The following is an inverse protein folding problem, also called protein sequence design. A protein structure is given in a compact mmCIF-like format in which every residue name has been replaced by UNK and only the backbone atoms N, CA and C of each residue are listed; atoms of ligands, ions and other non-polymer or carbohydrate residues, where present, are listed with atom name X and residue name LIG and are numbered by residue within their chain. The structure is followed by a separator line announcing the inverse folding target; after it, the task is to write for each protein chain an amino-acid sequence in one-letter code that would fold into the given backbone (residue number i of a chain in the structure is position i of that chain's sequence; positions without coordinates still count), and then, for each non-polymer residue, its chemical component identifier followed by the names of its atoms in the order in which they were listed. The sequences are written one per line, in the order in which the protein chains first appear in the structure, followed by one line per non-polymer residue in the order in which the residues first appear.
data_IF_164476069000
#
_entry.id   IF_164476069000
#
_cell.length_a   1.000
_cell.length_b   1.000
_cell.length_c   1.000
_cell.angle_alpha   90.00
_cell.angle_beta   90.00
_cell.angle_gamma   90.00
#
_symmetry.space_group_name_H-M   'P 1'
#
loop_
_entity.id
_entity.type
_entity.pdbx_description
1 polymer ?
#
# COMPACT_ATOMS: atom_id res chain seq x y z
N UNK A 1 -15.45 70.05 -44.07
CA UNK A 1 -15.28 69.36 -42.82
C UNK A 1 -15.40 67.75 -43.18
N UNK A 2 -14.16 67.31 -43.15
CA UNK A 2 -13.87 65.42 -43.90
C UNK A 2 -12.14 65.98 -43.21
N UNK A 3 -11.68 65.74 -42.26
CA UNK A 3 -10.71 65.41 -41.78
C UNK A 3 -10.50 65.11 -40.41
N UNK A 4 -10.41 63.88 -39.76
CA UNK A 4 -10.35 63.63 -38.13
C UNK A 4 -10.54 62.39 -37.96
N UNK A 5 -11.25 61.36 -38.51
CA UNK A 5 -11.20 59.95 -38.48
C UNK A 5 -10.69 58.82 -38.89
N UNK A 6 -9.27 59.16 -39.05
CA UNK A 6 -8.48 57.95 -39.89
C UNK A 6 -7.14 58.18 -38.78
N UNK A 7 -6.66 58.83 -37.44
CA UNK A 7 -6.40 58.64 -36.46
C UNK A 7 -6.59 57.78 -35.35
N UNK A 8 -7.70 57.31 -35.18
CA UNK A 8 -8.14 56.48 -34.29
C UNK A 8 -7.97 54.97 -34.55
N UNK A 9 -8.06 54.37 -35.87
CA UNK A 9 -7.62 53.02 -35.78
C UNK A 9 -6.19 52.50 -35.68
N UNK A 10 -5.25 53.81 -35.81
CA UNK A 10 -3.61 52.75 -35.62
C UNK A 10 -3.72 52.49 -33.95
N UNK A 11 -4.08 53.45 -33.39
CA UNK A 11 -3.85 53.00 -31.93
C UNK A 11 -4.30 51.89 -31.45
N UNK A 12 -5.06 51.31 -31.91
CA UNK A 12 -5.86 50.12 -31.31
C UNK A 12 -4.89 48.66 -31.49
N UNK A 13 -4.24 48.72 -32.74
CA UNK A 13 -3.66 47.65 -33.04
C UNK A 13 -2.43 46.64 -32.35
N UNK A 14 -1.96 47.78 -31.38
CA UNK A 14 -0.72 47.68 -30.70
C UNK A 14 -0.87 46.90 -29.33
N UNK A 15 -1.98 46.90 -29.18
CA UNK A 15 -1.94 45.50 -27.67
C UNK A 15 -2.52 44.29 -27.67
N UNK A 16 -2.00 43.71 -29.11
CA UNK A 16 -2.32 42.06 -29.10
C UNK A 16 -1.15 41.30 -29.54
N UNK A 17 0.23 42.01 -28.78
CA UNK A 17 1.23 41.32 -28.84
C UNK A 17 2.07 40.84 -27.61
N UNK A 18 1.55 40.45 -26.23
CA UNK A 18 2.14 39.79 -24.98
C UNK A 18 1.53 38.57 -24.86
N UNK A 19 1.01 37.90 -25.49
CA UNK A 19 0.60 36.51 -25.34
C UNK A 19 2.51 36.17 -25.37
N UNK A 20 3.26 36.53 -24.51
CA UNK A 20 4.41 35.75 -23.89
C UNK A 20 3.81 33.83 -23.12
N UNK A 21 4.04 33.16 -24.32
CA UNK A 21 4.39 31.51 -23.57
C UNK A 21 5.12 31.90 -22.46
N UNK A 22 5.14 31.42 -21.62
CA UNK A 22 6.26 31.53 -20.34
C UNK A 22 6.90 29.86 -20.87
N UNK A 23 7.81 30.10 -21.43
CA UNK A 23 8.76 28.70 -21.66
C UNK A 23 9.19 28.78 -20.72
N UNK A 24 9.24 27.19 -20.37
CA UNK A 24 9.57 27.22 -18.94
C UNK A 24 11.45 26.99 -18.81
N UNK A 25 11.54 27.20 -17.83
CA UNK A 25 12.94 27.84 -17.50
C UNK A 25 14.00 26.28 -17.05
N UNK A 26 14.65 26.17 -18.11
CA UNK A 26 15.78 25.16 -17.91
C UNK A 26 16.36 25.21 -16.38
N UNK A 27 16.51 24.83 -15.55
CA UNK A 27 17.38 25.19 -14.42
C UNK A 27 18.91 24.19 -14.04
N UNK A 28 18.41 23.00 -14.82
CA UNK A 28 19.60 21.70 -14.63
C UNK A 28 19.62 21.17 -15.82
N UNK A 29 21.21 20.42 -16.03
CA UNK A 29 20.94 20.05 -17.37
C UNK A 29 22.20 18.73 -17.11
N UNK A 30 21.53 17.21 -16.93
CA UNK A 30 22.63 15.54 -16.81
C UNK A 30 22.22 15.51 -17.94
N UNK A 31 24.07 15.39 -18.37
CA UNK A 31 24.14 14.53 -19.88
C UNK A 31 23.03 15.20 -20.79
N UNK A 32 21.70 14.57 -21.66
CA UNK A 32 20.96 15.37 -21.93
C UNK A 32 19.57 15.59 -21.71
N UNK A 33 19.26 14.43 -20.28
CA UNK A 33 18.32 15.14 -19.74
C UNK A 33 18.34 16.68 -19.35
N UNK A 34 17.27 17.37 -18.76
CA UNK A 34 16.98 18.57 -18.58
C UNK A 34 16.31 18.42 -17.11
N UNK A 35 16.26 19.63 -16.14
CA UNK A 35 15.29 19.59 -14.95
C UNK A 35 14.91 20.94 -15.29
N UNK A 36 13.62 21.33 -15.40
CA UNK A 36 12.58 22.52 -15.59
C UNK A 36 12.59 22.92 -14.10
N UNK A 37 12.19 24.22 -14.17
CA UNK A 37 11.42 25.45 -12.94
C UNK A 37 10.41 24.36 -12.36
N UNK A 38 9.50 24.33 -13.54
CA UNK A 38 8.13 23.62 -12.87
C UNK A 38 8.02 22.24 -12.28
N UNK A 39 8.72 21.53 -12.60
CA UNK A 39 9.66 20.09 -12.36
C UNK A 39 9.57 20.16 -10.92
N UNK A 40 10.73 21.20 -10.28
CA UNK A 40 10.94 21.70 -9.25
C UNK A 40 9.82 21.94 -8.45
N UNK A 41 9.34 23.23 -8.77
CA UNK A 41 8.19 24.21 -8.42
C UNK A 41 7.07 22.71 -8.41
N UNK A 42 6.76 21.78 -8.71
CA UNK A 42 5.54 20.37 -8.38
C UNK A 42 6.05 20.06 -7.40
N UNK A 43 7.38 19.58 -7.17
CA UNK A 43 8.04 18.68 -6.01
C UNK A 43 8.05 19.35 -5.01
N UNK A 44 8.14 20.68 -4.71
CA UNK A 44 7.95 21.92 -3.85
C UNK A 44 6.32 21.92 -3.05
N UNK A 45 5.56 22.21 -4.07
CA UNK A 45 4.02 21.91 -3.75
C UNK A 45 3.71 20.79 -3.07
N UNK A 46 4.18 19.15 -3.53
CA UNK A 46 4.30 18.03 -3.29
C UNK A 46 4.56 17.84 -1.44
N UNK A 47 6.10 18.25 -1.49
CA UNK A 47 6.50 18.56 -0.26
C UNK A 47 5.22 19.57 0.85
N UNK A 48 5.05 20.23 0.60
CA UNK A 48 4.29 21.70 1.41
C UNK A 48 2.75 20.60 1.82
N UNK A 49 2.00 20.18 0.83
CA UNK A 49 0.82 19.38 0.89
C UNK A 49 1.57 18.18 1.72
N UNK A 50 2.25 17.77 2.38
CA UNK A 50 2.64 16.74 2.95
C UNK A 50 3.09 17.10 4.44
N UNK A 51 2.75 18.72 4.66
CA UNK A 51 3.21 19.04 5.90
C UNK A 51 4.92 19.64 5.76
N UNK A 52 5.52 19.86 5.16
CA UNK A 52 6.94 20.64 5.28
C UNK A 52 6.77 22.00 4.42
N UNK A 53 7.94 22.27 5.23
CA UNK A 53 7.95 24.18 5.04
C UNK A 53 8.71 24.27 4.35
N UNK A 54 8.36 25.30 3.51
CA UNK A 54 9.49 26.14 2.28
C UNK A 54 10.36 26.63 2.40
N UNK A 55 11.58 26.38 2.48
CA UNK A 55 12.73 26.90 2.71
C UNK A 55 13.87 26.75 1.59
N UNK A 56 14.44 27.62 1.49
CA UNK A 56 15.80 27.51 0.61
C UNK A 56 16.73 26.14 0.41
N UNK A 57 16.37 26.11 1.70
CA UNK A 57 17.08 24.51 1.58
C UNK A 57 16.14 23.32 1.35
N UNK A 58 15.15 23.34 1.27
CA UNK A 58 14.18 22.35 0.80
C UNK A 58 13.67 22.65 -0.58
N UNK A 59 14.78 23.73 -0.99
CA UNK A 59 14.71 24.09 -3.08
C UNK A 59 15.74 23.16 -3.23
N UNK A 60 17.03 23.54 -2.33
CA UNK A 60 18.38 22.81 -3.28
C UNK A 60 18.18 21.48 -2.56
N UNK A 61 17.91 20.70 -1.74
CA UNK A 61 17.08 19.53 -1.45
C UNK A 61 16.51 19.25 -2.81
N UNK A 62 15.41 19.63 -3.22
CA UNK A 62 14.78 18.93 -3.47
C UNK A 62 15.42 19.12 -5.37
N UNK A 63 15.64 19.77 -5.58
CA UNK A 63 16.47 20.09 -6.72
C UNK A 63 17.98 19.33 -6.73
N UNK A 64 18.73 18.47 -5.99
CA UNK A 64 19.79 17.50 -5.68
C UNK A 64 18.95 16.55 -5.88
N UNK A 65 17.58 16.02 -5.81
CA UNK A 65 17.44 14.87 -6.27
C UNK A 65 16.82 14.38 -7.80
N UNK A 66 16.58 15.59 -7.99
CA UNK A 66 16.45 15.58 -9.33
C UNK A 66 17.25 15.77 -10.08
N UNK A 67 18.38 16.42 -9.91
CA UNK A 67 19.28 16.31 -10.45
C UNK A 67 20.39 14.77 -10.58
N UNK A 68 20.24 14.03 -8.85
CA UNK A 68 20.46 12.83 -9.41
C UNK A 68 19.64 11.69 -10.02
N UNK A 69 17.83 11.73 -9.94
CA UNK A 69 17.22 11.13 -11.00
C UNK A 69 17.48 11.09 -12.40
N UNK A 70 18.03 12.70 -12.76
CA UNK A 70 18.38 12.61 -14.38
C UNK A 70 20.05 11.83 -14.34
N UNK A 71 20.90 11.59 -13.26
CA UNK A 71 22.15 10.96 -13.55
C UNK A 71 21.95 9.77 -13.83
N UNK A 72 21.30 9.00 -12.35
CA UNK A 72 20.59 7.48 -12.86
C UNK A 72 19.83 7.26 -14.55
N UNK A 73 19.42 8.02 -14.85
CA UNK A 73 18.78 7.85 -15.83
C UNK A 73 19.79 8.29 -17.11
N UNK A 74 20.33 8.90 -17.01
CA UNK A 74 21.48 9.17 -18.12
C UNK A 74 22.22 8.04 -18.08
N UNK A 75 22.46 7.40 -17.17
CA UNK A 75 23.38 6.09 -16.91
C UNK A 75 22.26 4.51 -17.16
N UNK A 76 21.35 4.84 -16.73
CA UNK A 76 20.38 3.45 -16.77
C UNK A 76 20.56 3.38 -18.63
N UNK A 77 20.27 4.60 -19.38
CA UNK A 77 20.54 4.38 -20.85
C UNK A 77 21.99 3.78 -21.45
N UNK A 78 23.41 4.07 -21.14
CA UNK A 78 24.34 3.64 -20.91
C UNK A 78 24.82 2.30 -20.87
N UNK A 79 23.56 1.73 -19.83
CA UNK A 79 23.86 0.53 -18.98
C UNK A 79 23.00 -0.57 -19.76
N UNK A 80 21.55 0.37 -20.56
CA UNK A 80 20.43 -0.61 -21.42
C UNK A 80 19.93 -1.20 -19.74
N UNK A 81 19.48 -0.51 -19.61
CA UNK A 81 18.36 -0.74 -18.17
C UNK A 81 17.32 -0.11 -18.36
N UNK A 82 16.37 -1.05 -18.63
CA UNK A 82 14.84 -1.02 -18.79
C UNK A 82 13.64 -1.43 -18.51
N UNK A 83 12.59 -0.89 -18.37
CA UNK A 83 11.43 -1.49 -17.37
C UNK A 83 10.52 -2.19 -18.47
N UNK A 84 9.77 -3.33 -17.87
CA UNK A 84 8.60 -3.59 -19.00
C UNK A 84 7.38 -2.40 -19.16
N UNK A 85 6.40 -2.65 -20.52
CA UNK A 85 5.68 -1.39 -20.09
C UNK A 85 4.49 -2.50 -19.06
N UNK A 86 4.81 -3.68 -18.95
CA UNK A 86 3.49 -3.85 -17.78
C UNK A 86 3.73 -3.34 -16.72
N UNK A 87 4.71 -3.52 -16.33
CA UNK A 87 5.22 -2.86 -15.06
C UNK A 87 5.30 -1.45 -14.62
N UNK A 88 4.95 -0.74 -16.18
CA UNK A 88 4.39 0.86 -16.47
C UNK A 88 3.14 0.49 -16.02
N UNK A 89 2.64 0.26 -16.58
CA UNK A 89 0.94 0.17 -16.95
C UNK A 89 0.53 -0.40 -15.26
N UNK A 90 0.86 -1.49 -14.86
CA UNK A 90 0.40 -1.74 -13.54
C UNK A 90 1.09 -0.59 -12.31
N UNK A 91 1.80 0.38 -12.68
CA UNK A 91 2.36 1.51 -11.95
C UNK A 91 1.44 2.77 -11.78
N UNK A 92 0.81 2.71 -12.51
CA UNK A 92 -0.05 4.26 -13.40
C UNK A 92 -1.46 3.22 -12.54
N UNK A 93 -1.77 2.02 -12.83
CA UNK A 93 -3.24 1.60 -13.03
C UNK A 93 -3.26 1.74 -10.92
N UNK A 94 -2.08 1.52 -10.37
CA UNK A 94 -2.15 1.52 -8.78
C UNK A 94 -2.19 2.53 -7.98
N UNK A 95 -1.48 4.19 -9.14
CA UNK A 95 -1.69 5.45 -8.57
C UNK A 95 -2.61 5.75 -8.83
N UNK A 96 -3.85 5.35 -10.20
CA UNK A 96 -4.92 5.72 -10.63
C UNK A 96 -5.84 5.54 -9.58
N UNK A 97 -5.82 4.08 -9.36
CA UNK A 97 -7.04 3.72 -7.83
C UNK A 97 -6.53 3.99 -6.98
N UNK A 98 -5.73 4.38 -6.48
CA UNK A 98 -5.44 4.94 -5.01
C UNK A 98 -5.65 6.44 -5.36
N UNK A 99 -6.06 7.32 -6.53
CA UNK A 99 -6.39 8.58 -6.68
C UNK A 99 -8.18 9.00 -6.77
N UNK A 100 -8.41 7.63 -7.51
CA UNK A 100 -10.18 7.41 -7.88
C UNK A 100 -11.02 6.95 -6.31
N UNK A 101 -9.75 6.18 -5.85
CA UNK A 101 -10.17 6.36 -4.03
C UNK A 101 -10.84 7.66 -2.82
N UNK A 102 -9.54 8.60 -3.55
CA UNK A 102 -9.50 9.70 -2.62
C UNK A 102 -10.75 10.48 -3.37
N UNK A 103 -10.93 10.48 -4.79
CA UNK A 103 -12.15 11.74 -4.87
C UNK A 103 -13.24 10.72 -5.10
N UNK A 104 -13.52 10.00 -4.36
CA UNK A 104 -14.55 8.21 -4.71
C UNK A 104 -15.43 8.70 -5.92
N UNK A 105 -14.96 8.97 -6.85
CA UNK A 105 -15.12 8.67 -8.01
C UNK A 105 -14.68 9.46 -9.92
N UNK A 106 -14.83 8.40 -10.50
CA UNK A 106 -14.30 8.80 -11.76
C UNK A 106 -14.69 10.01 -12.12
N UNK A 107 -15.61 10.60 -12.16
CA UNK A 107 -16.49 11.91 -12.67
C UNK A 107 -16.14 12.94 -11.93
N UNK A 108 -15.78 12.98 -10.64
CA UNK A 108 -15.45 13.87 -9.61
C UNK A 108 -13.78 14.06 -10.37
N UNK A 109 -12.98 13.04 -10.31
CA UNK A 109 -11.45 13.41 -10.39
C UNK A 109 -11.64 14.10 -12.06
N UNK A 110 -12.43 13.79 -13.24
CA UNK A 110 -12.30 14.09 -14.08
C UNK A 110 -12.51 15.27 -14.15
N UNK A 111 -13.49 15.83 -13.67
CA UNK A 111 -14.36 17.41 -13.38
C UNK A 111 -13.22 18.05 -12.64
N UNK A 112 -12.42 17.65 -11.63
CA UNK A 112 -11.13 18.49 -10.91
C UNK A 112 -10.12 17.96 -11.98
N UNK A 113 -9.52 17.25 -12.38
CA UNK A 113 -8.24 17.60 -13.48
C UNK A 113 -8.91 18.09 -15.23
N UNK A 114 -10.09 18.22 -15.36
CA UNK A 114 -10.38 18.77 -16.66
C UNK A 114 -10.04 17.83 -17.78
N UNK A 115 -9.80 17.02 -17.63
CA UNK A 115 -8.93 15.36 -18.51
C UNK A 115 -9.68 13.99 -17.91
N UNK A 116 -9.80 13.24 -19.06
CA UNK A 116 -10.06 11.92 -19.34
C UNK A 116 -9.03 10.87 -18.54
N UNK A 117 -9.78 9.96 -16.74
CA UNK A 117 -8.95 8.84 -16.76
C UNK A 117 -7.83 8.63 -17.85
N UNK A 118 -8.48 8.23 -18.74
CA UNK A 118 -6.97 7.72 -20.14
C UNK A 118 -6.22 8.80 -20.26
N UNK A 119 -6.65 9.81 -20.48
CA UNK A 119 -5.75 11.30 -21.04
C UNK A 119 -4.84 11.56 -19.99
N UNK A 120 -5.43 11.00 -18.30
CA UNK A 120 -4.31 11.17 -17.15
C UNK A 120 -3.31 10.29 -17.25
N UNK A 121 -3.71 9.10 -17.61
CA UNK A 121 -2.95 7.58 -17.37
C UNK A 121 -1.55 8.12 -18.59
N UNK A 122 -1.99 8.82 -20.22
CA UNK A 122 -1.45 8.91 -20.97
C UNK A 122 -0.04 9.86 -20.82
N UNK A 123 -0.67 10.79 -19.86
CA UNK A 123 0.31 11.65 -19.43
C UNK A 123 1.44 11.65 -18.61
N UNK A 124 0.82 10.73 -17.60
CA UNK A 124 1.90 10.10 -16.59
C UNK A 124 2.88 8.88 -16.78
N UNK A 125 2.63 8.26 -18.33
CA UNK A 125 3.31 7.37 -18.70
C UNK A 125 4.52 7.77 -18.97
N UNK A 126 5.38 8.56 -19.73
CA UNK A 126 6.65 8.64 -19.25
C UNK A 126 7.34 9.05 -18.61
N UNK A 127 6.86 10.02 -17.64
CA UNK A 127 7.35 10.04 -15.93
C UNK A 127 7.41 9.05 -14.48
N UNK A 128 6.11 7.53 -14.98
CA UNK A 128 6.62 6.68 -14.04
C UNK A 128 7.40 5.90 -15.08
N UNK A 129 7.43 5.78 -16.12
CA UNK A 129 8.59 4.95 -16.92
C UNK A 129 9.87 5.40 -16.59
N UNK A 130 10.42 7.02 -16.25
CA UNK A 130 11.10 7.46 -15.94
C UNK A 130 12.02 7.00 -14.40
N UNK A 131 10.90 7.04 -13.43
CA UNK A 131 10.40 6.82 -11.94
C UNK A 131 11.09 5.53 -11.84
N UNK A 132 10.61 4.53 -12.90
CA UNK A 132 10.77 2.93 -12.74
C UNK A 132 12.36 2.32 -12.96
N UNK A 133 12.96 2.98 -14.21
CA UNK A 133 14.13 3.23 -14.47
C UNK A 133 15.32 3.31 -13.64
N UNK A 134 14.75 4.99 -13.16
CA UNK A 134 15.98 5.48 -12.06
C UNK A 134 15.49 4.27 -11.32
N UNK A 135 14.64 4.04 -10.44
CA UNK A 135 15.06 3.32 -9.36
C UNK A 135 15.44 1.80 -9.48
N UNK A 136 15.54 1.18 -10.86
CA UNK A 136 16.25 0.02 -11.29
C UNK A 136 17.40 0.21 -11.46
N UNK A 137 17.73 1.06 -11.76
CA UNK A 137 19.32 1.52 -12.06
C UNK A 137 19.61 1.93 -10.51
N UNK A 138 19.07 2.77 -9.52
CA UNK A 138 19.80 2.75 -8.14
C UNK A 138 19.54 1.49 -7.35
N UNK A 139 18.54 0.36 -7.37
CA UNK A 139 18.78 -0.98 -7.20
C UNK A 139 20.12 -1.67 -8.07
N UNK A 140 20.23 -1.33 -9.08
CA UNK A 140 21.74 -2.22 -9.47
C UNK A 140 23.00 -1.92 -8.83
N UNK A 141 22.59 -0.08 -8.67
CA UNK A 141 23.88 0.08 -7.94
C UNK A 141 24.29 -0.73 -6.35
N UNK A 142 23.49 -0.55 -5.92
CA UNK A 142 23.13 -1.30 -4.78
C UNK A 142 22.63 -2.82 -4.46
N UNK A 143 22.26 -3.23 -5.29
CA UNK A 143 21.68 -4.68 -5.46
C UNK A 143 22.55 -5.73 -4.53
N UNK A 144 24.49 -5.56 -5.16
CA UNK A 144 25.21 -6.35 -4.34
C UNK A 144 26.23 -6.12 -3.66
N UNK A 145 24.87 -5.48 -2.42
CA UNK A 145 25.79 -5.32 -1.54
C UNK A 145 25.31 -6.18 -0.10
N UNK A 146 25.98 -6.89 0.36
CA UNK A 146 25.67 -7.80 1.69
C UNK A 146 26.58 -6.99 2.94
N UNK A 147 25.87 -7.16 3.79
CA UNK A 147 26.72 -6.89 5.06
C UNK A 147 26.90 -7.97 5.89
N UNK A 148 28.24 -8.20 6.07
CA UNK A 148 28.72 -9.20 6.59
C UNK A 148 28.94 -8.86 7.99
N UNK A 149 28.45 -9.93 9.11
CA UNK A 149 28.78 -9.58 10.36
C UNK A 149 29.97 -8.75 10.98
N UNK A 150 31.27 -9.01 10.21
CA UNK A 150 32.18 -7.74 10.68
C UNK A 150 32.02 -6.72 9.96
N UNK A 151 31.25 -6.11 9.02
CA UNK A 151 30.63 -4.96 8.42
C UNK A 151 29.93 -4.02 9.54
N UNK A 152 28.84 -5.07 10.23
CA UNK A 152 27.99 -4.62 11.53
C UNK A 152 28.99 -4.27 13.08
N UNK A 153 29.99 -5.31 13.42
CA UNK A 153 30.72 -4.77 14.09
C UNK A 153 31.77 -3.64 14.08
N UNK A 154 31.52 -3.54 12.78
CA UNK A 154 32.58 -2.22 12.25
C UNK A 154 31.83 -1.02 12.64
N UNK A 155 30.64 -1.15 11.71
CA UNK A 155 29.87 0.31 11.64
C UNK A 155 29.28 0.26 13.11
N UNK A 156 28.93 -0.37 14.18
CA UNK A 156 28.96 -0.52 15.23
C UNK A 156 30.04 0.07 16.24
N UNK A 157 31.21 0.43 15.68
CA UNK A 157 32.24 0.30 16.11
C UNK A 157 32.84 1.76 15.70
N UNK A 158 32.16 2.40 14.95
CA UNK A 158 32.19 3.65 14.60
C UNK A 158 31.76 4.61 14.95
N UNK A 159 30.39 4.31 16.01
CA UNK A 159 29.21 4.99 16.29
C UNK A 159 29.46 5.60 17.62
N UNK A 160 30.00 7.02 18.04
CA UNK A 160 29.85 7.34 19.71
C UNK A 160 29.40 6.64 20.45
N UNK A 161 29.89 6.16 21.76
CA UNK A 161 29.15 5.56 22.32
C UNK A 161 27.48 6.60 22.92
N UNK A 162 28.00 7.76 22.87
CA UNK A 162 26.94 8.88 23.16
C UNK A 162 25.82 8.94 21.89
N UNK A 163 26.11 8.95 20.64
CA UNK A 163 25.59 8.44 19.67
C UNK A 163 24.70 7.27 19.76
N UNK A 164 24.83 6.66 20.10
CA UNK A 164 24.52 4.67 19.92
C UNK A 164 22.78 4.96 20.29
N UNK A 165 21.52 4.93 19.57
CA UNK A 165 20.82 5.24 19.83
C UNK A 165 20.08 4.55 20.66
N UNK A 166 19.07 4.84 21.71
CA UNK A 166 18.39 4.70 22.96
C UNK A 166 17.61 4.05 22.11
N UNK A 167 17.00 2.52 23.05
CA UNK A 167 15.99 1.29 22.33
C UNK A 167 15.33 1.56 23.85
N UNK A 168 14.24 2.09 23.57
CA UNK A 168 12.82 2.15 24.79
C UNK A 168 13.03 0.43 24.70
N UNK A 169 11.95 0.14 26.00
CA UNK A 169 11.31 -0.67 26.07
C UNK A 169 10.35 -1.65 24.69
N UNK A 170 10.98 -2.83 24.86
CA UNK A 170 10.51 -3.48 23.60
C UNK A 170 9.79 -4.55 24.43
N UNK A 171 9.10 -5.16 23.72
CA UNK A 171 8.90 -6.92 23.87
C UNK A 171 8.40 -7.35 22.65
N UNK A 172 8.26 -9.19 22.84
CA UNK A 172 8.03 -10.15 21.68
C UNK A 172 6.83 -10.58 22.39
N UNK A 173 6.09 -10.53 21.25
CA UNK A 173 4.47 -10.90 22.23
C UNK A 173 4.15 -11.91 21.20
N UNK A 174 3.17 -13.33 21.14
CA UNK A 174 2.77 -14.31 20.46
C UNK A 174 1.16 -14.30 20.87
N UNK A 175 0.47 -14.42 19.79
CA UNK A 175 -0.82 -14.58 19.70
C UNK A 175 -1.56 -15.79 19.48
N UNK A 176 -2.41 -16.01 19.95
CA UNK A 176 -3.37 -17.38 19.76
C UNK A 176 -5.09 -17.10 19.32
N UNK A 177 -5.51 -16.86 18.31
CA UNK A 177 -6.42 -16.17 17.70
C UNK A 177 -7.75 -17.01 17.64
N UNK A 178 -8.93 -16.34 18.16
CA UNK A 178 -10.06 -17.99 17.77
C UNK A 178 -11.44 -16.97 17.75
N UNK A 179 -11.59 -17.14 15.94
CA UNK A 179 -12.75 -16.37 15.78
C UNK A 179 -14.13 -16.85 15.80
N UNK A 180 -15.02 -16.29 16.12
CA UNK A 180 -16.81 -17.11 16.05
C UNK A 180 -16.75 -17.80 14.93
N UNK A 181 -16.98 -18.84 14.90
CA UNK A 181 -17.59 -20.02 13.57
C UNK A 181 -18.84 -19.83 13.20
N UNK A 182 -19.60 -19.49 12.28
CA UNK A 182 -21.23 -19.95 11.37
C UNK A 182 -21.51 -20.67 12.36
N UNK A 183 -23.04 -21.07 12.95
CA UNK A 183 -23.13 -22.69 13.06
C UNK A 183 -23.78 -23.37 11.56
N UNK A 184 -23.74 -24.60 11.55
CA UNK A 184 -24.24 -25.26 10.66
C UNK A 184 -26.04 -25.11 10.51
N UNK A 185 -26.77 -24.56 11.67
CA UNK A 185 -28.06 -24.06 11.46
C UNK A 185 -28.09 -23.00 10.79
N UNK A 186 -27.10 -21.45 11.68
CA UNK A 186 -26.96 -20.47 10.11
C UNK A 186 -27.05 -20.48 9.19
N UNK A 187 -26.00 -21.38 8.75
CA UNK A 187 -25.98 -21.53 7.22
C UNK A 187 -27.02 -22.38 6.67
N UNK A 188 -27.48 -22.93 7.23
CA UNK A 188 -28.93 -23.97 6.59
C UNK A 188 -29.62 -22.83 6.42
N UNK A 189 -30.15 -21.95 7.18
CA UNK A 189 -30.90 -20.72 7.53
C UNK A 189 -30.23 -19.62 6.34
N UNK A 190 -29.32 -19.49 6.04
CA UNK A 190 -29.45 -18.70 4.94
C UNK A 190 -29.07 -18.88 3.62
N UNK A 191 -28.75 -20.61 3.36
CA UNK A 191 -29.19 -21.57 1.96
C UNK A 191 -30.56 -21.36 2.02
N UNK A 192 -31.34 -21.74 3.10
CA UNK A 192 -33.14 -21.82 2.81
C UNK A 192 -33.56 -20.68 2.11
N UNK A 193 -33.14 -19.53 3.12
CA UNK A 193 -33.52 -17.77 2.34
C UNK A 193 -33.23 -17.72 1.42
N UNK A 194 -31.77 -18.13 0.93
CA UNK A 194 -31.44 -17.96 -0.52
C UNK A 194 -32.13 -18.81 -1.47
N UNK A 195 -32.80 -19.84 -1.01
CA UNK A 195 -33.20 -20.78 -2.39
C UNK A 195 -34.74 -20.12 -2.29
N UNK A 196 -35.67 -19.49 -1.47
CA UNK A 196 -37.18 -19.14 -1.10
C UNK A 196 -36.73 -17.80 -1.99
N UNK A 197 -35.51 -16.98 -2.76
CA UNK A 197 -35.14 -15.72 -3.41
C UNK A 197 -35.19 -16.91 -4.85
N UNK A 198 -34.30 -17.76 -5.18
CA UNK A 198 -34.34 -18.01 -5.58
C UNK A 198 -35.42 -18.43 -6.70
N UNK A 199 -36.63 -19.02 -6.02
CA UNK A 199 -38.06 -19.65 -6.06
C UNK A 199 -39.00 -18.54 -6.67
N UNK A 200 -38.60 -17.55 -6.03
CA UNK A 200 -39.48 -16.58 -6.42
C UNK A 200 -38.85 -15.53 -8.11
N UNK A 201 -37.53 -15.90 -8.33
CA UNK A 201 -36.95 -15.92 -9.88
C UNK A 201 -37.46 -16.90 -10.37
N UNK A 202 -37.34 -18.34 -10.27
CA UNK A 202 -37.48 -19.57 -10.97
C UNK A 202 -39.12 -19.26 -11.44
N UNK A 203 -40.12 -19.20 -10.89
CA UNK A 203 -41.71 -18.87 -10.66
C UNK A 203 -42.30 -17.57 -11.55
N UNK A 204 -41.14 -16.78 -11.76
CA UNK A 204 -41.29 -15.66 -12.39
C UNK A 204 -41.93 -14.46 -11.58
N UNK A 205 -42.11 -14.87 -10.25
CA UNK A 205 -43.30 -14.08 -9.63
C UNK A 205 -42.59 -12.60 -8.92
N UNK A 206 -40.97 -12.73 -8.91
CA UNK A 206 -40.27 -11.81 -9.67
C UNK A 206 -39.07 -11.63 -10.36
N UNK A 207 -38.80 -10.64 -11.14
CA UNK A 207 -37.73 -10.31 -11.71
C UNK A 207 -36.38 -10.39 -11.01
N UNK A 208 -35.04 -11.41 -11.56
CA UNK A 208 -33.77 -11.00 -11.03
C UNK A 208 -33.33 -10.15 -10.48
N UNK A 209 -33.57 -9.18 -11.19
CA UNK A 209 -32.93 -7.56 -10.59
C UNK A 209 -34.05 -7.04 -9.09
N UNK A 210 -35.51 -7.50 -9.39
CA UNK A 210 -35.87 -7.18 -8.02
C UNK A 210 -35.45 -7.49 -6.76
N UNK A 211 -35.10 -9.15 -6.97
CA UNK A 211 -34.80 -10.17 -6.14
C UNK A 211 -33.49 -9.47 -5.44
N UNK A 212 -32.22 -9.02 -6.39
CA UNK A 212 -31.18 -8.87 -5.93
C UNK A 212 -31.18 -7.43 -5.51
N UNK A 213 -31.83 -6.13 -6.21
CA UNK A 213 -31.97 -4.91 -5.28
C UNK A 213 -32.58 -4.81 -3.98
N UNK A 214 -33.36 -6.00 -3.49
CA UNK A 214 -33.96 -6.25 -2.69
C UNK A 214 -33.55 -6.50 -0.93
N UNK A 215 -32.48 -8.12 -1.70
CA UNK A 215 -32.01 -9.35 -0.61
C UNK A 215 -31.15 -9.48 -0.90
N UNK A 216 -30.28 -8.82 -1.79
CA UNK A 216 -28.84 -8.99 -1.47
C UNK A 216 -27.94 -8.13 -0.92
N UNK A 217 -27.20 -9.26 -0.47
CA UNK A 217 -26.26 -8.77 1.06
C UNK A 217 -24.63 -8.57 0.35
N UNK A 218 -24.43 -7.77 -1.15
CA UNK A 218 -23.57 -7.78 -1.45
C UNK A 218 -23.47 -6.01 -1.58
N UNK A 219 -22.49 -5.35 -0.85
CA UNK A 219 -22.47 -3.67 -1.02
C UNK A 219 -22.28 -3.48 -2.47
N UNK A 220 -21.09 -4.34 -3.02
CA UNK A 220 -20.65 -4.11 -4.17
C UNK A 220 -21.81 -3.65 -5.68
N UNK A 221 -22.93 -4.64 -5.66
CA UNK A 221 -24.09 -4.78 -6.56
C UNK A 221 -25.23 -3.85 -6.43
N UNK A 222 -25.52 -4.38 -5.14
CA UNK A 222 -26.80 -4.17 -4.23
C UNK A 222 -27.84 -2.39 -4.85
N UNK A 223 -27.13 -1.67 -4.99
CA UNK A 223 -27.41 -0.55 -5.65
C UNK A 223 -27.84 -0.75 -7.05
N UNK A 224 -27.30 -1.47 -7.80
CA UNK A 224 -27.37 -1.84 -9.61
C UNK A 224 -28.56 -3.03 -9.76
N UNK A 225 -28.87 -3.57 -8.87
CA UNK A 225 -29.74 -5.05 -8.66
C UNK A 225 -28.73 -6.15 -9.07
N UNK A 226 -27.51 -6.50 -8.16
CA UNK A 226 -26.96 -7.46 -8.06
C UNK A 226 -26.09 -7.78 -9.54
N UNK A 227 -26.25 -6.54 -10.17
CA UNK A 227 -25.55 -6.62 -11.61
C UNK A 227 -23.55 -6.62 -11.83
N UNK A 228 -23.07 -7.48 -12.30
CA UNK A 228 -21.78 -6.65 -13.01
C UNK A 228 -21.66 -6.79 -14.01
N UNK A 229 -20.93 -6.15 -14.79
CA UNK A 229 -20.86 -6.18 -16.24
C UNK A 229 -19.39 -6.03 -16.74
N UNK A 230 -18.78 -7.29 -17.53
CA UNK A 230 -17.35 -7.29 -18.60
C UNK A 230 -16.93 -8.20 -17.36
N UNK A 231 -17.12 -9.12 -16.60
CA UNK A 231 -16.21 -9.92 -15.88
C UNK A 231 -15.22 -10.16 -17.09
N UNK A 232 -13.64 -10.49 -16.60
CA UNK A 232 -12.76 -11.53 -17.42
C UNK A 232 -12.74 -12.53 -16.31
N UNK A 233 -11.68 -13.52 -16.73
CA UNK A 233 -11.37 -14.92 -15.40
C UNK A 233 -10.35 -14.12 -14.48
N UNK A 234 -10.18 -14.40 -13.62
CA UNK A 234 -8.79 -13.82 -12.75
C UNK A 234 -10.13 -12.90 -11.20
N UNK A 235 -10.92 -11.83 -11.72
CA UNK A 235 -11.40 -10.88 -11.10
C UNK A 235 -12.43 -11.46 -10.07
N UNK A 236 -12.73 -12.78 -9.88
CA UNK A 236 -13.83 -12.85 -8.47
C UNK A 236 -12.89 -14.23 -8.44
N UNK A 237 -13.90 -14.48 -7.21
CA UNK A 237 -13.37 -15.66 -6.55
C UNK A 237 -13.59 -17.11 -6.99
N UNK A 238 -12.77 -18.23 -6.84
CA UNK A 238 -12.82 -19.19 -8.00
C UNK A 238 -14.41 -20.27 -8.19
N UNK A 239 -14.89 -19.87 -7.16
CA UNK A 239 -16.51 -20.76 -7.06
C UNK A 239 -17.19 -19.54 -8.11
N UNK A 240 -17.37 -18.57 -7.65
CA UNK A 240 -18.29 -17.57 -8.79
C UNK A 240 -17.86 -17.60 -10.14
N UNK A 241 -16.65 -17.77 -10.11
CA UNK A 241 -16.09 -18.04 -11.61
C UNK A 241 -16.44 -19.01 -12.63
N UNK A 242 -16.84 -20.17 -11.58
CA UNK A 242 -16.79 -21.40 -12.24
C UNK A 242 -18.46 -22.03 -12.91
N UNK A 243 -19.29 -21.10 -11.90
CA UNK A 243 -20.40 -21.18 -12.24
C UNK A 243 -21.10 -19.88 -13.22
N UNK A 244 -19.83 -18.84 -13.02
CA UNK A 244 -20.91 -17.65 -14.19
C UNK A 244 -20.38 -18.15 -15.53
N UNK A 245 -19.31 -18.94 -15.82
CA UNK A 245 -18.78 -18.98 -16.96
C UNK A 245 -18.94 -20.23 -17.65
N UNK A 246 -19.61 -21.28 -16.71
CA UNK A 246 -20.60 -22.19 -17.10
C UNK A 246 -21.84 -22.30 -17.59
N UNK A 247 -22.82 -21.09 -17.19
CA UNK A 247 -24.05 -20.95 -17.73
C UNK A 247 -23.59 -20.34 -18.94
N UNK A 248 -25.60 -20.72 -19.51
CA UNK A 248 -25.75 -19.94 -20.49
C UNK A 248 -26.93 -18.86 -20.66
N UNK A 249 -26.33 -18.35 -21.66
CA UNK A 249 -27.64 -16.51 -21.36
C UNK A 249 -29.07 -17.28 -21.07
N UNK A 250 -29.50 -16.23 -20.00
CA UNK A 250 -30.77 -16.22 -19.18
C UNK A 250 -30.81 -17.63 -18.36
N UNK A 251 -29.58 -18.46 -18.03
CA UNK A 251 -29.73 -19.26 -16.96
C UNK A 251 -29.32 -19.03 -15.83
N UNK A 252 -30.33 -19.34 -14.88
CA UNK A 252 -30.43 -19.38 -13.02
C UNK A 252 -29.31 -20.59 -12.63
N UNK A 253 -28.32 -20.35 -11.83
CA UNK A 253 -27.66 -21.12 -11.58
C UNK A 253 -28.44 -21.93 -10.21
N UNK A 254 -28.11 -22.68 -9.82
CA UNK A 254 -28.14 -23.30 -8.42
C UNK A 254 -27.62 -22.60 -7.27
N UNK A 255 -27.64 -22.76 -6.23
CA UNK A 255 -27.05 -22.23 -5.15
C UNK A 255 -25.63 -22.71 -4.23
N UNK A 256 -24.61 -22.10 -4.84
CA UNK A 256 -23.15 -22.33 -4.64
C UNK A 256 -22.60 -21.71 -3.07
N UNK A 257 -21.64 -22.37 -3.01
CA UNK A 257 -20.99 -21.46 -1.65
C UNK A 257 -19.86 -20.99 -2.00
N UNK A 258 -19.29 -19.85 -1.14
CA UNK A 258 -18.34 -18.98 -1.59
C UNK A 258 -17.57 -18.43 -0.37
N UNK A 259 -16.17 -17.62 0.07
CA UNK A 259 -16.20 -17.24 1.17
C UNK A 259 -16.70 -16.19 1.81
N UNK A 260 -17.48 -15.45 0.90
CA UNK A 260 -18.30 -14.24 0.99
C UNK A 260 -20.09 -14.84 1.35
N UNK A 261 -20.09 -15.86 1.77
CA UNK A 261 -21.80 -16.75 1.70
C UNK A 261 -22.29 -17.51 0.71
N UNK A 262 -23.95 -17.54 0.73
CA UNK A 262 -24.09 -18.40 -0.77
C UNK A 262 -24.64 -17.53 -1.46
N UNK A 263 -24.87 -18.00 -3.05
CA UNK A 263 -24.81 -17.25 -4.16
C UNK A 263 -25.81 -18.17 -5.23
N UNK A 264 -26.48 -17.39 -5.86
CA UNK A 264 -27.16 -17.98 -7.01
C UNK A 264 -26.85 -16.58 -7.93
N UNK A 265 -26.97 -16.84 -9.11
CA UNK A 265 -26.71 -16.15 -10.22
C UNK A 265 -27.34 -16.50 -11.66
N UNK A 266 -27.71 -15.32 -12.39
CA UNK A 266 -28.19 -15.21 -13.38
C UNK A 266 -27.04 -14.77 -14.42
N UNK A 267 -26.62 -15.69 -15.61
CA UNK A 267 -25.90 -14.83 -16.71
C UNK A 267 -27.01 -13.79 -17.40
N UNK A 268 -26.30 -12.89 -17.63
CA UNK A 268 -27.46 -12.14 -18.64
C UNK A 268 -26.89 -11.97 -20.38
N UNK A 269 -25.31 -12.07 -20.23
CA UNK A 269 -24.73 -12.18 -21.58
C UNK A 269 -23.22 -12.58 -21.58
N UNK A 270 -22.70 -13.14 -22.69
CA UNK A 270 -21.08 -13.81 -23.06
C UNK A 270 -21.09 -12.67 -24.08
N UNK A 271 -19.59 -11.67 -23.76
CA UNK A 271 -19.41 -11.36 -25.18
C UNK A 271 -17.94 -11.44 -25.45
N UNK A 272 -17.42 -12.62 -25.96
CA UNK A 272 -16.26 -13.34 -26.21
C UNK A 272 -15.76 -14.12 -24.71
N UNK A 273 -14.54 -13.92 -24.22
CA UNK A 273 -14.29 -14.08 -22.75
C UNK A 273 -15.00 -13.30 -21.73
N UNK A 274 -15.59 -12.49 -21.87
CA UNK A 274 -16.50 -11.64 -20.76
C UNK A 274 -17.72 -11.96 -20.39
N UNK A 275 -18.66 -12.10 -18.91
CA UNK A 275 -19.79 -12.42 -18.77
C UNK A 275 -20.22 -11.11 -18.56
N UNK A 276 -21.39 -11.06 -18.27
CA UNK A 276 -22.38 -10.26 -17.71
C UNK A 276 -23.27 -11.08 -17.00
N UNK A 277 -23.24 -10.54 -15.29
CA UNK A 277 -24.02 -11.21 -14.55
C UNK A 277 -24.62 -11.07 -13.97
N UNK A 278 -26.08 -11.27 -13.34
CA UNK A 278 -26.76 -10.42 -11.95
C UNK A 278 -26.15 -12.06 -10.58
N UNK A 279 -26.18 -11.78 -9.54
CA UNK A 279 -26.72 -12.37 -8.70
C UNK A 279 -26.84 -11.69 -7.46
N UNK A 280 -26.99 -12.52 -6.20
CA UNK A 280 -27.88 -12.34 -4.85
C UNK A 280 -26.86 -13.55 -4.53
N UNK A 281 -26.34 -11.92 -3.06
CA UNK A 281 -25.57 -12.96 -2.31
C UNK A 281 -26.53 -13.14 -0.76
N UNK A 282 -26.40 -13.90 -0.13
CA UNK A 282 -26.74 -14.10 1.47
C UNK A 282 -26.01 -14.62 2.51
N UNK A 283 -25.31 -13.91 3.30
CA UNK A 283 -24.56 -14.36 4.00
C UNK A 283 -24.91 -14.83 5.68
N UNK A 284 -24.18 -16.16 5.84
CA UNK A 284 -24.32 -16.34 6.97
C UNK A 284 -23.76 -15.69 8.08
N UNK A 285 -24.42 -15.27 9.15
CA UNK A 285 -24.19 -13.89 10.19
C UNK A 285 -23.74 -14.96 11.23
N UNK A 286 -22.61 -14.37 12.02
CA UNK A 286 -22.42 -14.64 13.48
C UNK A 286 -23.55 -14.56 14.29
N UNK A 287 -23.74 -15.03 15.22
CA UNK A 287 -24.67 -14.66 16.33
C UNK A 287 -24.33 -14.39 17.60
N UNK A 288 -24.52 -13.80 18.34
CA UNK A 288 -24.19 -13.62 19.70
C UNK A 288 -23.86 -14.60 20.46
N UNK A 289 -24.57 -15.79 19.99
CA UNK A 289 -24.22 -17.03 20.71
C UNK A 289 -22.98 -18.14 20.49
N UNK A 290 -22.57 -17.90 18.87
CA UNK A 290 -21.48 -17.98 18.41
C UNK A 290 -20.39 -16.97 18.74
N UNK A 291 -20.77 -15.52 19.18
CA UNK A 291 -19.37 -14.92 19.85
C UNK A 291 -18.83 -15.28 21.08
N UNK A 292 -20.19 -15.97 22.20
CA UNK A 292 -20.29 -16.09 23.27
C UNK A 292 -19.41 -17.80 23.54
N UNK A 293 -19.49 -18.55 22.59
CA UNK A 293 -19.04 -19.90 22.22
C UNK A 293 -17.58 -19.65 21.88
N UNK A 294 -17.17 -19.11 21.09
CA UNK A 294 -15.66 -18.57 20.51
C UNK A 294 -14.84 -18.35 21.64
N UNK A 295 -15.31 -17.38 22.89
CA UNK A 295 -14.94 -16.68 24.15
C UNK A 295 -14.71 -18.06 25.02
N UNK A 296 -16.07 -18.71 25.12
CA UNK A 296 -15.56 -20.30 25.91
C UNK A 296 -14.63 -21.12 25.34
N UNK A 297 -14.53 -21.43 24.02
CA UNK A 297 -13.82 -22.14 23.81
C UNK A 297 -12.29 -22.06 23.74
N UNK A 298 -11.98 -20.07 24.03
CA UNK A 298 -10.79 -20.01 23.78
C UNK A 298 -10.43 -19.99 25.63
N UNK A 299 -11.57 -19.59 26.59
CA UNK A 299 -11.46 -19.55 28.04
C UNK A 299 -10.93 -21.08 28.36
N UNK A 300 -11.46 -22.63 27.85
CA UNK A 300 -10.94 -23.62 27.76
C UNK A 300 -9.74 -23.98 27.15
N UNK A 301 -8.83 -23.45 26.22
CA UNK A 301 -7.68 -23.46 25.54
C UNK A 301 -6.72 -22.49 26.71
N UNK A 302 -7.32 -21.70 27.15
CA UNK A 302 -6.74 -20.83 28.46
C UNK A 302 -6.55 -21.29 29.48
N UNK A 303 -7.04 -21.84 30.15
CA UNK A 303 -6.95 -23.26 31.59
C UNK A 303 -6.19 -24.43 30.90
N UNK A 304 -6.17 -25.16 29.87
CA UNK A 304 -5.18 -25.86 29.47
C UNK A 304 -3.81 -25.61 29.20
N UNK A 305 -3.35 -24.27 28.88
CA UNK A 305 -1.80 -23.74 28.84
C UNK A 305 -1.84 -23.62 30.03
N UNK A 306 -2.15 -22.79 31.10
CA UNK A 306 -1.97 -22.62 32.42
C UNK A 306 -1.64 -23.61 33.15
N UNK A 307 -2.48 -24.69 33.20
CA UNK A 307 -2.43 -26.05 33.99
C UNK A 307 -1.19 -26.78 33.09
N UNK A 308 -0.31 -26.26 32.23
CA UNK A 308 0.91 -27.28 31.19
C UNK A 308 0.42 -27.90 31.04
N UNK A 309 -0.68 -28.43 30.21
CA UNK A 309 -1.53 -29.84 29.71
C UNK A 309 -1.14 -29.37 28.17
N UNK A 310 -0.72 -28.26 27.79
CA UNK A 310 -0.37 -28.18 26.19
C UNK A 310 0.38 -26.91 26.36
N UNK A 311 1.13 -26.83 25.30
CA UNK A 311 2.15 -25.59 25.52
C UNK A 311 1.42 -24.80 25.04
N UNK A 312 1.91 -23.35 25.07
CA UNK A 312 1.23 -22.40 23.68
C UNK A 312 1.32 -22.73 22.16
N UNK A 313 2.50 -22.54 21.76
CA UNK A 313 3.08 -23.14 20.82
C UNK A 313 1.53 -24.44 19.77
N UNK A 314 2.02 -25.43 20.99
CA UNK A 314 0.84 -26.79 20.62
C UNK A 314 -0.15 -26.44 20.40
N UNK A 315 -0.94 -25.18 21.31
CA UNK A 315 -1.88 -24.47 21.51
C UNK A 315 -2.54 -24.25 20.39
N UNK A 316 -1.44 -22.96 19.66
CA UNK A 316 -1.50 -21.94 18.74
C UNK A 316 -1.86 -22.71 17.36
N UNK A 317 -0.94 -23.98 16.91
CA UNK A 317 -0.63 -24.93 15.93
C UNK A 317 -2.22 -25.32 15.75
N UNK A 318 -2.86 -26.29 16.86
CA UNK A 318 -3.64 -26.55 16.74
C UNK A 318 -4.99 -25.86 16.29
N UNK A 319 -5.31 -24.58 17.73
CA UNK A 319 -6.33 -23.76 17.69
C UNK A 319 -6.70 -22.58 17.09
N UNK A 320 -5.29 -22.13 16.77
CA UNK A 320 -5.51 -20.70 16.40
C UNK A 320 -6.07 -20.46 14.85
N UNK A 321 -7.23 -19.50 14.70
CA UNK A 321 -7.63 -19.38 13.58
C UNK A 321 -6.57 -18.25 13.02
N UNK A 322 -5.53 -18.04 12.98
CA UNK A 322 -4.67 -16.60 12.63
C UNK A 322 -4.33 -17.63 11.69
N UNK A 323 -3.90 -17.60 10.52
CA UNK A 323 -3.34 -18.00 9.48
C UNK A 323 -1.76 -17.71 9.45
N UNK A 324 -1.65 -16.68 9.62
CA UNK A 324 -0.14 -15.81 9.75
C UNK A 324 0.74 -16.27 10.85
N UNK A 325 0.33 -16.79 11.82
CA UNK A 325 1.06 -16.72 12.86
C UNK A 325 0.94 -18.31 13.65
N UNK A 326 -0.25 -18.89 13.11
CA UNK A 326 -0.21 -19.80 13.87
C UNK A 326 0.75 -21.50 13.52
N UNK A 327 1.91 -20.93 12.65
CA UNK A 327 2.76 -21.96 11.89
C UNK A 327 4.02 -21.83 12.49
N UNK A 328 4.29 -20.29 13.47
CA UNK A 328 5.19 -20.07 14.07
C UNK A 328 4.93 -19.85 15.43
N UNK A 329 4.33 -20.43 16.12
CA UNK A 329 4.17 -20.41 17.51
C UNK A 329 3.39 -19.19 18.15
N UNK A 330 2.06 -18.83 17.55
CA UNK A 330 1.72 -17.21 17.64
C UNK A 330 2.39 -16.12 17.34
N UNK A 331 4.07 -16.01 16.61
CA UNK A 331 4.76 -15.03 16.68
C UNK A 331 4.31 -13.75 16.09
N UNK A 332 4.23 -12.76 16.27
CA UNK A 332 3.85 -11.78 15.66
C UNK A 332 4.90 -11.13 14.99
N UNK A 333 4.54 -10.47 13.70
CA UNK A 333 6.21 -10.29 12.87
C UNK A 333 6.27 -8.49 13.14
N UNK A 334 6.84 -7.26 13.03
CA UNK A 334 7.02 -6.10 13.11
C UNK A 334 7.42 -6.32 11.95
N UNK A 335 6.42 -5.63 10.51
CA UNK A 335 7.28 -5.70 9.27
C UNK A 335 7.64 -4.15 8.74
N UNK A 336 7.72 -3.80 9.80
CA UNK A 336 7.95 -2.25 10.10
C UNK A 336 10.05 -2.53 10.51
N UNK A 337 10.19 -2.83 11.37
CA UNK A 337 11.20 -3.20 11.72
C UNK A 337 12.22 -4.74 11.40
N UNK A 338 11.13 -5.55 10.17
CA UNK A 338 12.12 -6.20 10.11
C UNK A 338 12.42 -7.88 10.97
N UNK A 339 11.54 -7.75 12.48
CA UNK A 339 11.79 -7.66 13.54
C UNK A 339 10.63 -8.71 14.47
N UNK A 340 10.67 -9.58 15.28
CA UNK A 340 10.00 -9.66 15.97
C UNK A 340 9.60 -8.92 17.50
N UNK A 341 9.94 -7.68 17.46
CA UNK A 341 10.34 -6.90 18.44
C UNK A 341 9.53 -5.82 17.99
N UNK A 342 8.57 -5.45 19.53
CA UNK A 342 7.81 -3.88 19.29
C UNK A 342 8.24 -2.61 20.51
N UNK A 343 8.51 -1.87 19.82
CA UNK A 343 8.36 -0.85 21.11
C UNK A 343 7.44 -0.82 21.98
N UNK A 344 6.79 -0.49 22.86
CA UNK A 344 5.25 -0.44 23.41
C UNK A 344 4.30 0.55 23.08
N UNK A 345 5.16 2.06 22.63
CA UNK A 345 4.63 2.97 21.83
C UNK A 345 3.99 2.73 20.58
N UNK A 346 5.06 2.08 19.93
CA UNK A 346 3.88 1.56 18.38
C UNK A 346 2.84 0.70 18.34
N UNK A 347 2.83 -0.65 19.73
CA UNK A 347 1.37 -1.41 20.08
C UNK A 347 0.36 0.01 20.76
N UNK A 348 0.71 1.04 20.84
CA UNK A 348 -0.42 2.01 21.92
C UNK A 348 -0.76 2.46 20.52
N UNK A 349 -0.04 2.65 19.22
CA UNK A 349 -1.07 3.81 18.47
C UNK A 349 -2.09 2.59 17.61
N UNK A 350 -2.04 1.28 17.80
CA UNK A 350 -2.64 0.10 16.88
C UNK A 350 -3.86 -0.20 18.16
N UNK A 351 -3.03 -0.97 19.07
CA UNK A 351 -3.94 -1.36 20.41
C UNK A 351 -3.83 -0.47 21.84
N UNK A 352 -4.14 0.72 22.88
CA UNK A 352 -4.02 0.89 23.72
C UNK A 352 -3.98 0.18 24.75
N UNK A 353 -5.61 -0.92 24.45
CA UNK A 353 -5.92 -1.38 25.72
C UNK A 353 -4.46 -2.49 25.81
N UNK A 354 -4.16 -3.29 25.24
CA UNK A 354 -3.08 -4.03 24.85
C UNK A 354 -1.53 -3.58 25.69
N UNK A 355 -1.06 -2.27 25.71
CA UNK A 355 -0.15 -1.71 26.36
C UNK A 355 -0.45 -1.95 27.55
N UNK A 356 -1.66 -1.39 28.19
CA UNK A 356 -1.92 -1.67 29.70
C UNK A 356 -1.83 -2.84 30.43
N UNK A 357 -2.26 -3.78 29.47
CA UNK A 357 -2.33 -5.55 29.88
C UNK A 357 -1.03 -5.91 29.67
N UNK A 358 0.22 -5.95 28.82
CA UNK A 358 1.75 -5.85 28.75
C UNK A 358 2.12 -5.35 30.04
N UNK A 359 1.59 -4.06 30.71
CA UNK A 359 2.94 -3.18 31.87
C UNK A 359 2.49 -4.20 32.69
N UNK A 360 1.53 -5.45 33.42
CA UNK A 360 1.40 -5.97 34.15
C UNK A 360 1.33 -7.36 34.07
N UNK A 361 2.14 -7.57 33.14
CA UNK A 361 2.51 -9.05 32.86
C UNK A 361 4.14 -9.19 32.64
N UNK A 362 4.73 -10.46 33.34
CA UNK A 362 5.61 -11.07 33.14
C UNK A 362 6.36 -11.80 32.07
N UNK A 363 7.34 -11.95 31.84
CA UNK A 363 7.87 -12.70 30.61
C UNK A 363 7.64 -14.14 31.08
N UNK A 364 6.78 -14.55 29.86
CA UNK A 364 5.80 -16.19 30.21
C UNK A 364 5.07 -16.37 30.97
N UNK A 365 4.07 -14.98 31.03
CA UNK A 365 2.67 -14.94 31.65
C UNK A 365 1.70 -14.75 29.93
N UNK A 366 0.72 -15.78 30.10
CA UNK A 366 -0.70 -15.05 29.28
C UNK A 366 -1.64 -14.53 29.86
N UNK A 367 -2.67 -13.63 28.88
CA UNK A 367 -3.65 -12.83 28.97
C UNK A 367 -4.80 -13.92 29.02
N UNK A 368 -6.10 -13.74 29.48
CA UNK A 368 -7.22 -14.37 29.40
C UNK A 368 -7.41 -14.16 28.48
N UNK A 369 -8.49 -14.41 27.65
CA UNK A 369 -9.07 -13.98 26.34
C UNK A 369 -9.36 -12.49 25.99
N UNK A 370 -8.45 -11.59 25.42
CA UNK A 370 -8.98 -10.41 25.05
C UNK A 370 -10.04 -10.26 23.78
N UNK A 371 -10.60 -9.39 24.08
CA UNK A 371 -11.83 -9.14 22.38
C UNK A 371 -10.85 -8.39 21.96
N UNK A 372 -10.88 -9.06 20.05
CA UNK A 372 -10.02 -8.11 19.42
C UNK A 372 -10.94 -7.96 18.17
N UNK A 373 -10.96 -7.16 17.38
CA UNK A 373 -11.99 -6.32 16.02
C UNK A 373 -10.93 -6.60 14.95
N UNK A 374 -10.87 -7.46 13.85
CA UNK A 374 -10.15 -6.93 13.20
C UNK A 374 -10.92 -5.93 12.42
N UNK A 375 -9.29 -5.63 11.21
CA UNK A 375 -9.67 -4.12 10.14
C UNK A 375 -11.54 -4.58 9.61
N UNK A 376 -11.67 -5.85 9.24
CA UNK A 376 -12.83 -5.77 8.51
C UNK A 376 -14.50 -5.45 9.35
N UNK A 377 -14.02 -5.51 10.52
CA UNK A 377 -14.98 -4.87 11.84
C UNK A 377 -15.33 -6.06 12.55
N UNK A 378 -15.13 -7.10 11.90
CA UNK A 378 -15.37 -8.47 12.42
C UNK A 378 -14.99 -8.71 14.37
N UNK A 379 -15.81 -9.14 15.12
CA UNK A 379 -15.17 -9.77 16.23
C UNK A 379 -14.46 -11.00 16.09
N UNK A 380 -13.18 -11.03 17.04
CA UNK A 380 -12.48 -12.09 17.44
C UNK A 380 -12.05 -11.83 19.22
N UNK A 381 -11.14 -13.15 19.42
CA UNK A 381 -11.02 -12.95 20.82
C UNK A 381 -9.69 -13.71 21.29
N UNK A 382 -8.62 -12.98 21.26
CA UNK A 382 -7.53 -13.33 21.71
C UNK A 382 -6.61 -13.84 22.58
N UNK A 383 -5.38 -14.75 22.86
CA UNK A 383 -4.93 -15.16 24.10
C UNK A 383 -3.12 -13.91 23.48
N UNK A 384 -3.01 -13.78 24.58
CA UNK A 384 -1.38 -12.38 24.03
C UNK A 384 -0.53 -13.62 25.08
N UNK A 385 0.65 -13.80 24.40
CA UNK A 385 1.91 -14.62 25.52
C UNK A 385 2.94 -13.80 25.24
N UNK A 386 3.42 -13.19 26.29
CA UNK A 386 4.55 -12.34 26.37
C UNK A 386 6.28 -13.25 26.60
N UNK A 387 6.68 -13.22 25.47
CA UNK A 387 7.59 -14.17 24.96
C UNK A 387 8.97 -13.49 25.64
N UNK A 388 9.26 -12.56 25.21
CA UNK A 388 10.38 -11.38 25.95
C UNK A 388 10.19 -9.98 26.24
N UNK A 389 10.90 -9.34 27.13
CA UNK A 389 10.83 -7.76 27.56
C UNK A 389 12.27 -7.28 27.62
N UNK A 390 12.67 -6.08 26.89
CA UNK A 390 13.86 -5.49 27.18
C UNK A 390 13.31 -4.36 27.82
N UNK A 391 14.55 -4.26 28.38
CA UNK A 391 14.43 -3.04 29.31
C UNK A 391 14.99 -1.81 28.60
N UNK A 392 14.76 -0.40 28.61
CA UNK A 392 15.61 0.42 27.82
C UNK A 392 17.22 0.51 27.99
N UNK A 393 17.77 0.58 26.75
CA UNK A 393 18.85 0.27 26.78
C UNK A 393 19.47 1.31 25.44
N UNK A 394 20.96 1.34 25.50
CA UNK A 394 21.93 1.61 24.43
C UNK A 394 21.98 0.57 23.53
N UNK A 395 21.48 0.65 21.93
CA UNK A 395 21.57 -0.20 21.33
C UNK A 395 23.10 -0.96 21.13
N UNK A 396 23.01 -2.17 21.31
CA UNK A 396 24.03 -3.36 21.59
C UNK A 396 24.01 -4.89 20.33
N UNK A 397 25.13 -5.39 19.90
CA UNK A 397 25.36 -6.35 19.41
C UNK A 397 24.78 -7.38 19.51
N UNK A 398 24.33 -7.65 20.96
CA UNK A 398 23.66 -9.03 21.77
C UNK A 398 21.94 -8.51 21.60
N UNK A 399 21.66 -7.77 21.63
CA UNK A 399 20.07 -7.86 21.61
C UNK A 399 19.21 -6.80 20.40
N UNK A 400 20.32 -6.07 19.85
CA UNK A 400 19.85 -5.40 18.81
C UNK A 400 20.65 -5.30 17.53
N UNK A 401 20.51 -6.49 17.24
CA UNK A 401 22.09 -6.98 16.08
C UNK A 401 21.90 -6.63 14.93
N UNK A 402 20.22 -7.68 14.84
CA UNK A 402 19.14 -6.89 13.60
C UNK A 402 18.84 -5.52 12.86
N UNK A 403 18.29 -4.75 13.75
CA UNK A 403 18.69 -3.25 13.87
C UNK A 403 19.97 -2.73 13.66
N UNK A 404 21.05 -2.79 14.01
CA UNK A 404 22.04 -2.91 13.56
C UNK A 404 22.52 -3.11 12.10
N UNK A 405 22.45 -4.21 12.06
CA UNK A 405 22.55 -4.92 10.69
C UNK A 405 22.08 -4.21 9.43
N UNK A 406 20.72 -3.57 9.67
CA UNK A 406 19.91 -2.78 8.83
C UNK A 406 20.65 -1.73 8.62
N UNK A 407 20.82 -0.37 9.87
CA UNK A 407 21.75 1.14 9.89
C UNK A 407 23.12 0.65 9.32
N UNK A 408 23.66 -0.43 9.14
CA UNK A 408 25.23 -0.69 8.63
C UNK A 408 24.77 -1.10 7.38
N UNK A 409 23.53 -1.69 6.83
CA UNK A 409 23.72 -1.84 5.42
C UNK A 409 23.04 -0.40 4.22
N UNK A 410 22.43 0.72 5.67
CA UNK A 410 21.90 1.70 4.73
C UNK A 410 22.83 2.52 5.10
N UNK A 411 23.34 2.43 5.66
CA UNK A 411 25.34 2.97 5.50
C UNK A 411 26.01 2.90 4.54
N UNK A 412 26.41 1.76 4.33
CA UNK A 412 26.90 0.86 3.38
C UNK A 412 26.46 1.51 2.06
N UNK A 413 25.01 1.09 1.80
CA UNK A 413 24.78 1.73 0.48
C UNK A 413 24.52 3.13 0.24
N UNK A 414 24.42 3.87 0.84
CA UNK A 414 25.12 5.49 0.87
C UNK A 414 26.33 5.97 0.58
N UNK A 415 27.38 5.22 1.52
CA UNK A 415 28.55 5.14 0.54
C UNK A 415 28.79 5.02 -0.67
N UNK A 416 28.27 4.06 -0.92
CA UNK A 416 28.80 3.45 -2.08
C UNK A 416 27.73 4.04 -3.29
N UNK A 417 26.70 4.48 -3.37
CA UNK A 417 25.53 5.91 -4.18
C UNK A 417 26.66 6.64 -4.17
N UNK A 418 26.68 7.30 -2.94
CA UNK A 418 28.37 8.51 -3.04
C UNK A 418 29.51 8.46 -3.74
N UNK A 419 29.94 7.41 -3.59
CA UNK A 419 31.10 7.07 -4.62
C UNK A 419 30.93 6.96 -5.70
N UNK A 420 29.97 6.09 -6.17
CA UNK A 420 29.25 5.95 -7.44
C UNK A 420 29.03 7.24 -8.24
N UNK A 421 28.00 8.14 -7.60
CA UNK A 421 27.89 9.20 -7.78
C UNK A 421 29.24 10.61 -8.33
N UNK A 422 30.09 10.26 -7.76
CA UNK A 422 31.04 11.08 -7.65
C UNK A 422 31.95 10.66 -9.03
N UNK A 423 32.22 9.53 -9.12
CA UNK A 423 32.78 8.63 -10.82
C UNK A 423 31.95 9.28 -11.73
N UNK A 424 30.76 8.41 -11.60
CA UNK A 424 29.89 9.51 -12.72
C UNK A 424 29.66 10.78 -13.33
N UNK A 425 29.94 11.31 -12.22
CA UNK A 425 30.24 12.95 -12.21
C UNK A 425 31.20 13.02 -13.34
N UNK A 426 32.50 12.52 -13.03
CA UNK A 426 33.75 12.98 -14.05
C UNK A 426 33.52 12.74 -15.61
N UNK A 427 32.43 12.14 -16.22
CA UNK A 427 32.17 11.54 -16.95
C UNK A 427 30.87 11.82 -17.73
N UNK A 428 30.58 12.96 -17.43
CA UNK A 428 28.94 13.33 -17.78
C UNK A 428 29.02 14.82 -17.75
N UNK A 429 28.12 15.59 -18.21
CA UNK A 429 28.18 16.46 -18.74
C UNK A 429 27.22 17.09 -17.72
N UNK A 430 27.12 18.00 -16.73
CA UNK A 430 26.34 18.67 -16.19
C UNK A 430 26.09 20.66 -15.95
N UNK A 431 25.82 20.91 -16.11
CA UNK A 431 24.82 22.43 -15.80
C UNK A 431 24.05 22.93 -14.92
N UNK A 432 24.45 23.44 -14.06
CA UNK A 432 23.40 24.18 -12.92
C UNK A 432 23.20 25.82 -13.57
N UNK A 433 21.89 26.52 -13.15
CA UNK A 433 21.58 27.74 -13.66
C UNK A 433 22.36 28.18 -12.34
N UNK A 434 22.89 29.81 -12.49
CA UNK A 434 23.46 30.93 -11.94
C UNK A 434 22.38 30.89 -10.38
N UNK A 435 20.83 31.02 -10.22
CA UNK A 435 20.43 30.97 -9.88
C UNK A 435 20.13 30.08 -8.17
N UNK A 436 21.13 28.58 -8.80
CA UNK A 436 21.00 27.51 -7.79
C UNK A 436 22.35 27.24 -7.77
N UNK A 437 23.31 28.15 -7.99
CA UNK A 437 24.75 27.95 -7.72
C UNK A 437 25.23 27.60 -6.25
N UNK A 438 24.61 28.67 -5.26
CA UNK A 438 24.42 28.83 -4.07
C UNK A 438 24.25 28.08 -2.82
N UNK A 439 23.27 26.60 -3.54
CA UNK A 439 23.11 25.52 -3.07
C UNK A 439 23.62 24.78 -2.42
N UNK A 440 23.64 24.29 -1.21
CA UNK A 440 24.74 23.71 -0.35
C UNK A 440 23.82 21.50 -1.07
N UNK A 441 24.77 21.46 -1.77
CA UNK A 441 24.29 20.12 -2.50
C UNK A 441 24.83 18.99 -1.84
N UNK A 442 24.14 17.94 -1.21
CA UNK A 442 24.47 16.56 -0.94
C UNK A 442 26.01 16.35 -2.34
N UNK A 443 25.73 16.11 -3.31
CA UNK A 443 26.21 15.99 -4.77
C UNK A 443 27.30 16.99 -5.01
N UNK A 444 28.83 16.67 -5.52
CA UNK A 444 29.39 17.79 -5.85
C UNK A 444 29.38 17.92 -7.36
N UNK A 445 28.02 18.76 -7.77
CA UNK A 445 27.74 18.92 -9.11
C UNK A 445 28.75 19.65 -9.73
N UNK A 446 29.24 20.69 -9.09
CA UNK A 446 30.23 21.71 -9.60
C UNK A 446 32.20 20.62 -10.42
N UNK A 447 32.04 19.66 -10.30
CA UNK A 447 33.11 18.85 -10.69
C UNK A 447 32.95 18.58 -11.93
N UNK A 448 31.23 18.63 -12.80
CA UNK A 448 31.20 17.86 -13.43
C UNK A 448 31.03 19.11 -15.08
N UNK A 449 31.34 20.19 -14.85
CA UNK A 449 31.60 21.63 -15.78
C UNK A 449 32.96 21.27 -16.22
N UNK A 450 33.03 21.03 -17.55
CA UNK A 450 34.03 21.22 -18.10
C UNK A 450 34.91 22.67 -18.66
#
# INVERSE_FOLDING_TARGET
MKKNTLSYIFVLFTWFCYAQQNIDKTIGVVGKYIVLRSELEREIKGAVANGTKTTDSLRCILFDELLYQKLLLAQAEKDSVHVKEEQVDGEIDRRMNYYLGQFGSEEKFEAFYGKTVKQYKEEMRDDIRNILVAQQMQNKVVNEIKVSPADVRAYYSSIPSDSLPLINTEVEICQLVKKPSVTEEAKKAARAKLEEYRQKVISGSMSMAAVAALYTEDPGSAKTGGRYDGIARGQFVPEFEAVAFRLKPDEISEIFESPFGYHFLQLIARRGELVDVRHVLVTAKVSAQDIVNAKIELDSIYQKIKDGRVTFCNACAKHSDDKETKNNCGSIQNTAAGSTHFEIEDIGQSDPNLVSTLDNMKVGDITKPLPQQSQDGKQSFRIIYLKARTEPHKANLKDDYQRLQNMAQTSKQKNIVDTWVNKKLRSIYVRIDEEYKGCSFKHNWKQATP
#
